data_IF_001836851326
#
_entry.id   IF_001836851326
#
_cell.length_a   1.000
_cell.length_b   1.000
_cell.length_c   1.000
_cell.angle_alpha   90.00
_cell.angle_beta   90.00
_cell.angle_gamma   90.00
#
_symmetry.space_group_name_H-M   'P 1'
#
loop_
_entity.id
_entity.type
_entity.pdbx_description
1 polymer ?
#
# COMPACT_ATOMS: atom_id res chain seq x y z
N UNK A 1 -5.30 -10.36 -15.23
CA UNK A 1 -4.82 -9.75 -14.37
C UNK A 1 -3.08 -9.28 -14.48
N UNK A 2 -3.27 -7.91 -15.01
CA UNK A 2 -1.57 -7.44 -14.92
C UNK A 2 -1.48 -6.86 -13.51
N UNK A 3 -0.16 -7.31 -13.07
CA UNK A 3 0.23 -7.06 -11.69
C UNK A 3 1.66 -6.16 -12.00
N UNK A 4 1.62 -5.05 -11.13
CA UNK A 4 2.39 -4.18 -11.26
C UNK A 4 3.53 -4.28 -10.08
N UNK A 5 4.86 -3.95 -9.88
CA UNK A 5 5.34 -4.00 -8.63
C UNK A 5 6.22 -2.11 -8.82
N UNK A 6 5.95 -2.06 -7.47
CA UNK A 6 6.32 -0.43 -7.07
C UNK A 6 6.73 -0.36 -5.33
N UNK A 7 7.37 0.15 -5.08
CA UNK A 7 8.77 0.29 -3.92
C UNK A 7 7.71 1.19 -2.99
N UNK A 8 7.61 0.68 -1.57
CA UNK A 8 7.10 1.88 -0.81
C UNK A 8 7.63 1.76 0.53
N UNK A 9 8.08 2.87 0.81
CA UNK A 9 8.83 2.95 2.39
C UNK A 9 8.27 2.45 3.71
N UNK A 10 8.84 1.89 4.70
CA UNK A 10 7.99 0.50 4.95
C UNK A 10 7.36 1.81 6.30
N UNK A 11 7.60 3.14 6.13
CA UNK A 11 6.48 3.57 7.71
C UNK A 11 5.33 3.63 6.62
N UNK A 12 5.00 3.65 5.51
CA UNK A 12 3.89 3.88 4.66
C UNK A 12 3.51 2.97 4.52
N UNK A 13 4.05 1.72 4.30
CA UNK A 13 3.40 0.16 4.22
C UNK A 13 2.63 0.29 5.59
N UNK A 14 2.93 0.26 7.00
CA UNK A 14 2.39 0.32 8.32
C UNK A 14 1.48 1.01 8.47
N UNK A 15 1.70 2.19 7.92
CA UNK A 15 0.57 3.37 7.85
C UNK A 15 -0.57 2.46 7.08
N UNK A 16 -0.30 2.22 6.27
CA UNK A 16 -1.41 1.56 4.91
C UNK A 16 -2.54 0.67 5.72
N UNK A 17 -1.45 -0.55 5.89
CA UNK A 17 -2.10 -1.55 7.26
C UNK A 17 -2.63 -1.09 8.80
N UNK A 18 -2.13 -0.45 9.13
CA UNK A 18 -3.12 -0.16 10.13
C UNK A 18 -4.52 0.59 9.79
N UNK A 19 -4.40 0.98 8.48
CA UNK A 19 -6.02 1.74 8.33
C UNK A 19 -6.60 0.56 7.04
N UNK A 20 -6.04 -0.55 6.56
CA UNK A 20 -6.21 -1.33 5.89
C UNK A 20 -6.81 -2.99 6.60
N UNK A 21 -6.90 -2.79 8.06
CA UNK A 21 -7.04 -3.87 9.00
C UNK A 21 -8.56 -4.74 8.28
N UNK A 22 -9.04 -3.81 7.66
CA UNK A 22 -10.56 -3.88 6.78
C UNK A 22 -10.25 -4.51 5.73
N UNK A 23 -9.09 -4.59 4.44
CA UNK A 23 -8.79 -4.91 3.75
C UNK A 23 -8.65 -6.67 4.01
N UNK A 24 -7.72 -6.58 5.43
CA UNK A 24 -7.88 -8.03 6.10
C UNK A 24 -9.04 -9.21 6.21
N UNK A 25 -9.99 -8.73 6.34
CA UNK A 25 -11.12 -9.18 6.41
C UNK A 25 -11.36 -9.25 5.06
N UNK A 26 -11.81 -8.77 4.23
CA UNK A 26 -11.89 -9.22 2.96
C UNK A 26 -11.51 -10.33 1.59
N UNK A 27 -9.82 -9.53 1.69
CA UNK A 27 -8.79 -9.66 1.14
C UNK A 27 -7.37 -10.71 2.14
N UNK A 28 -7.65 -11.65 1.91
CA UNK A 28 -6.47 -12.04 3.69
C UNK A 28 -5.35 -12.09 3.01
N UNK A 29 -5.13 -12.20 1.14
CA UNK A 29 -4.12 -12.48 1.07
C UNK A 29 -3.37 -10.83 0.67
N UNK A 30 -4.19 -10.03 0.32
CA UNK A 30 -3.35 -8.51 -0.11
C UNK A 30 -2.98 -8.31 1.39
N UNK A 31 -3.41 -8.35 2.30
CA UNK A 31 -2.86 -8.14 3.75
C UNK A 31 -1.78 -8.62 3.86
N UNK A 32 -1.38 -9.94 4.09
CA UNK A 32 -0.25 -10.68 4.15
C UNK A 32 0.49 -10.23 3.45
N UNK A 33 0.37 -9.97 1.94
CA UNK A 33 1.41 -9.34 1.41
C UNK A 33 1.78 -7.98 1.94
N UNK A 34 0.99 -7.57 2.19
CA UNK A 34 0.99 -5.80 3.05
C UNK A 34 2.12 -5.87 4.02
N UNK A 35 1.93 -7.33 5.33
CA UNK A 35 2.09 -7.24 6.73
C UNK A 35 3.77 -8.02 6.08
N UNK A 36 4.08 -9.18 5.17
CA UNK A 36 5.45 -9.49 4.88
C UNK A 36 5.93 -8.41 4.40
N UNK A 37 5.50 -7.47 3.74
CA UNK A 37 6.54 -5.95 3.25
C UNK A 37 6.77 -4.90 4.07
N UNK A 38 6.39 -4.62 5.60
CA UNK A 38 6.29 -3.85 6.45
C UNK A 38 7.39 -4.60 7.98
N UNK A 39 7.06 -5.86 7.91
CA UNK A 39 8.13 -6.62 8.90
C UNK A 39 9.31 -7.05 8.54
N UNK A 40 9.63 -6.26 6.70
CA UNK A 40 11.27 -5.82 5.82
C UNK A 40 11.47 -4.87 6.88
N UNK A 41 11.96 -4.52 8.38
CA UNK A 41 11.81 -3.13 8.30
C UNK A 41 12.82 -2.58 8.13
N UNK A 42 13.67 -2.30 6.82
CA UNK A 42 14.74 -2.34 6.74
C UNK A 42 15.36 -1.33 5.52
N UNK A 43 14.42 -1.94 4.49
CA UNK A 43 14.84 -1.89 3.13
C UNK A 43 13.23 -1.85 1.79
N UNK A 44 13.11 -0.30 2.16
CA UNK A 44 12.45 -0.27 0.64
C UNK A 44 11.50 -1.22 0.57
N UNK A 45 10.06 -1.65 0.51
CA UNK A 45 9.39 -2.74 0.83
C UNK A 45 8.80 -2.71 -1.25
N UNK A 46 8.89 -3.96 -1.78
CA UNK A 46 8.97 -4.23 -3.12
C UNK A 46 7.08 -4.92 -3.39
N UNK A 47 6.27 -4.43 -3.53
CA UNK A 47 4.85 -4.75 -3.45
C UNK A 47 4.41 -5.08 -4.71
N UNK A 48 4.25 -6.54 -5.31
CA UNK A 48 3.52 -6.97 -6.37
C UNK A 48 2.08 -6.97 -5.79
N UNK A 49 1.20 -5.64 -6.82
CA UNK A 49 0.04 -5.43 -6.79
C UNK A 49 -0.85 -5.29 -8.00
N UNK A 50 -1.68 -6.05 -8.21
CA UNK A 50 -2.94 -6.26 -9.19
C UNK A 50 -4.19 -4.50 -9.32
N UNK A 51 -4.47 -4.17 -10.56
CA UNK A 51 -4.88 -2.83 -10.58
C UNK A 51 -5.75 -2.55 -9.83
N UNK A 52 -6.93 -3.54 -9.79
CA UNK A 52 -7.69 -3.55 -8.55
C UNK A 52 -7.69 -3.51 -7.12
N UNK A 53 -6.48 -4.49 -6.80
CA UNK A 53 -5.80 -4.17 -5.38
C UNK A 53 -5.14 -2.55 -5.09
N UNK A 54 -4.68 -2.32 -6.02
CA UNK A 54 -4.06 -0.72 -5.83
C UNK A 54 -5.13 0.14 -6.25
N UNK A 55 -6.29 0.35 -6.90
CA UNK A 55 -7.63 0.92 -6.70
C UNK A 55 -8.47 0.78 -5.00
N UNK A 56 -8.27 -0.34 -5.15
CA UNK A 56 -8.71 -0.41 -3.85
C UNK A 56 -8.07 0.05 -2.09
N UNK A 57 -6.73 -0.25 -2.17
CA UNK A 57 -6.08 0.62 -1.52
C UNK A 57 -6.32 2.16 -1.49
N UNK A 58 -5.95 2.46 -2.47
CA UNK A 58 -5.93 4.21 -2.65
C UNK A 58 -7.25 4.70 -2.37
N UNK A 59 -8.83 3.54 -2.32
CA UNK A 59 -10.21 4.42 -1.75
C UNK A 59 -9.86 4.14 -0.19
N UNK A 60 -9.32 2.94 0.28
CA UNK A 60 -9.44 2.91 1.82
C UNK A 60 -8.43 3.37 2.70
N UNK A 61 -7.15 4.35 1.37
CA UNK A 61 -6.25 5.27 2.42
C UNK A 61 -7.19 6.56 3.33
N UNK A 62 -6.44 6.46 4.61
CA UNK A 62 -7.24 7.36 5.34
C UNK A 62 -7.00 9.22 4.94
N UNK A 63 -7.17 10.14 5.59
CA UNK A 63 -6.93 11.31 5.27
C UNK A 63 -5.53 11.03 5.96
N UNK A 64 -4.60 11.92 5.32
CA UNK A 64 -3.09 12.11 6.13
C UNK A 64 -3.80 13.02 7.83
N UNK A 65 -2.94 11.82 8.85
CA UNK A 65 -2.90 13.07 9.84
C UNK A 65 -1.33 13.75 9.96
N UNK A 66 -1.28 14.96 11.07
CA UNK A 66 -0.24 15.85 10.91
C UNK A 66 1.04 14.79 11.51
N UNK A 67 0.99 13.90 12.14
CA UNK A 67 1.92 12.58 12.09
C UNK A 67 2.12 11.64 10.85
N UNK A 68 1.95 11.48 10.27
CA UNK A 68 2.21 10.59 9.25
C UNK A 68 1.74 11.42 8.10
N UNK A 69 1.19 12.50 7.82
CA UNK A 69 1.14 13.22 6.63
C UNK A 69 2.13 13.15 5.51
N UNK A 70 3.62 12.85 5.51
CA UNK A 70 4.46 12.82 4.74
C UNK A 70 4.84 11.38 4.13
N UNK A 71 4.62 9.94 4.94
CA UNK A 71 4.54 8.91 4.38
C UNK A 71 3.42 8.31 3.75
N UNK A 72 2.16 9.06 4.31
CA UNK A 72 0.63 8.54 3.63
C UNK A 72 0.69 9.38 1.80
N UNK A 73 0.86 10.81 2.11
CA UNK A 73 1.27 11.40 0.83
C UNK A 73 2.52 10.62 -0.32
N UNK A 74 3.35 10.36 0.30
CA UNK A 74 4.09 9.57 -0.32
C UNK A 74 3.69 8.58 -1.00
N UNK A 75 2.68 7.30 0.06
CA UNK A 75 2.44 6.34 -0.47
C UNK A 75 1.65 6.62 -1.29
N UNK A 76 0.47 7.62 -1.08
CA UNK A 76 -0.74 7.66 -2.09
C UNK A 76 0.11 7.82 -3.54
N UNK A 77 1.11 8.96 -3.72
CA UNK A 77 1.95 9.02 -4.96
C UNK A 77 1.82 7.62 -5.49
N UNK A 78 2.96 7.11 -4.93
CA UNK A 78 3.44 5.79 -5.30
C UNK A 78 2.49 5.01 -5.97
N UNK A 79 1.39 4.80 -5.16
CA UNK A 79 0.45 3.93 -5.62
C UNK A 79 -0.84 4.54 -7.00
N UNK A 80 -0.85 5.31 -6.88
CA UNK A 80 -1.44 5.90 -7.94
C UNK A 80 -0.05 5.94 -9.55
N UNK A 81 0.98 5.97 -9.31
CA UNK A 81 1.76 5.99 -10.05
C UNK A 81 1.65 4.48 -10.63
N UNK A 82 1.77 3.54 -9.82
CA UNK A 82 1.57 2.49 -9.66
C UNK A 82 -0.03 1.93 -11.11
N UNK A 83 -0.82 2.63 -10.84
CA UNK A 83 -2.23 2.35 -10.99
C UNK A 83 -2.35 3.03 -12.31
N UNK A 84 -1.48 4.40 -12.95
CA UNK A 84 -1.51 4.47 -14.04
C UNK A 84 -0.24 3.48 -14.98
N UNK A 85 0.62 2.61 -14.21
CA UNK A 85 1.35 1.45 -15.23
C UNK A 85 0.67 0.65 -15.04
N UNK A 86 -0.56 -0.07 -15.00
CA UNK A 86 -1.41 -1.02 -14.80
C UNK A 86 -2.50 -0.32 -15.62
N UNK A 87 -2.70 0.64 -16.23
CA UNK A 87 -3.60 1.15 -16.56
C UNK A 87 -2.88 0.99 -18.69
#
# INVERSE_FOLDING_TARGET
>A
MQRGVTTIEPKSVQIIQAHTAEIADHHPLTWEKLTDAANQTAQVTSLELSKEEVEMILDLLPAPTADDEAALKSARITLMQLLQSLA
#
